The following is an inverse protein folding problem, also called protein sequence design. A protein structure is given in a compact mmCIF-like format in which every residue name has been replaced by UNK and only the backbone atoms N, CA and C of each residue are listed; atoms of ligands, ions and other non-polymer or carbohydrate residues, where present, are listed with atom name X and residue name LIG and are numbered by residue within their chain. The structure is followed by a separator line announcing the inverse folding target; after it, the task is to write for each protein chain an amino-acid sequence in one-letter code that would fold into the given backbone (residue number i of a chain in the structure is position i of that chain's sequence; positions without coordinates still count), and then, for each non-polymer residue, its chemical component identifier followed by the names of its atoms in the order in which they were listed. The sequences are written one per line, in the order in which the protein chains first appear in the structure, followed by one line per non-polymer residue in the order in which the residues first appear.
data_IF_543892848572
#
_entry.id   IF_543892848572
#
_cell.length_a   1.000
_cell.length_b   1.000
_cell.length_c   1.000
_cell.angle_alpha   90.00
_cell.angle_beta   90.00
_cell.angle_gamma   90.00
#
_symmetry.space_group_name_H-M   'P 1'
#
loop_
_entity.id
_entity.type
_entity.pdbx_description
1 polymer ?
#
# COMPACT_ATOMS: atom_id res chain seq x y z
N UNK A 1 -10.03 -8.39 -27.41
CA UNK A 1 -9.89 -9.87 -27.22
C UNK A 1 -10.09 -10.73 -29.13
N UNK A 2 -10.93 -10.40 -29.21
CA UNK A 2 -11.56 -10.76 -30.39
C UNK A 2 -10.98 -10.55 -31.84
N UNK A 3 -10.93 -9.36 -31.76
CA UNK A 3 -9.83 -8.82 -33.36
C UNK A 3 -8.46 -9.56 -33.06
N UNK A 4 -7.61 -9.95 -31.61
CA UNK A 4 -6.34 -10.09 -32.53
C UNK A 4 -6.49 -11.81 -32.32
N UNK A 5 -7.46 -12.18 -31.97
CA UNK A 5 -7.62 -13.89 -32.29
C UNK A 5 -8.01 -14.00 -34.08
N UNK A 6 -8.68 -13.15 -34.67
CA UNK A 6 -8.78 -13.37 -36.05
C UNK A 6 -7.81 -13.16 -37.08
N UNK A 7 -6.94 -11.94 -36.40
CA UNK A 7 -5.32 -11.52 -37.53
C UNK A 7 -4.74 -12.95 -37.18
N UNK A 8 -4.82 -13.31 -36.01
CA UNK A 8 -4.19 -14.67 -35.88
C UNK A 8 -3.95 -15.57 -36.85
N UNK A 9 -5.55 -15.89 -36.59
CA UNK A 9 -5.81 -17.06 -37.76
C UNK A 9 -5.78 -17.09 -39.19
N UNK A 10 -5.89 -15.47 -39.21
CA UNK A 10 -5.74 -15.61 -40.97
C UNK A 10 -4.54 -15.62 -41.06
N UNK A 11 -3.62 -14.75 -40.72
CA UNK A 11 -1.83 -14.98 -40.95
C UNK A 11 -1.69 -16.19 -40.84
N UNK A 12 -1.99 -17.49 -39.95
CA UNK A 12 -1.51 -18.67 -40.00
C UNK A 12 -2.58 -19.48 -40.83
N UNK A 13 -3.09 -18.67 -41.24
CA UNK A 13 -4.06 -19.70 -42.67
C UNK A 13 -3.79 -19.42 -44.00
N UNK A 14 -2.67 -17.68 -44.05
CA UNK A 14 -2.17 -17.66 -45.30
C UNK A 14 -1.06 -18.25 -45.47
N UNK A 15 -0.06 -18.38 -44.60
CA UNK A 15 1.45 -19.25 -44.09
C UNK A 15 1.55 -20.80 -44.76
N UNK A 16 0.02 -21.62 -44.31
CA UNK A 16 -0.06 -23.25 -44.69
C UNK A 16 -0.98 -23.09 -45.73
N UNK A 17 -1.14 -21.94 -46.41
CA UNK A 17 -1.72 -21.73 -48.12
C UNK A 17 -0.85 -21.34 -48.97
N UNK A 18 0.27 -20.54 -48.41
CA UNK A 18 1.90 -20.64 -48.71
C UNK A 18 2.64 -21.93 -49.16
N UNK A 19 2.86 -22.35 -47.75
CA UNK A 19 3.02 -23.58 -47.79
C UNK A 19 2.48 -24.92 -48.49
N UNK A 20 1.84 -25.12 -48.62
CA UNK A 20 1.22 -25.87 -49.38
C UNK A 20 0.81 -25.81 -50.73
N UNK A 21 0.94 -24.40 -51.81
CA UNK A 21 0.88 -23.87 -53.06
C UNK A 21 2.34 -24.43 -53.67
N UNK A 22 3.47 -23.55 -52.45
CA UNK A 22 4.90 -24.46 -52.95
C UNK A 22 5.06 -26.15 -52.97
N UNK A 23 4.25 -26.53 -51.83
CA UNK A 23 4.43 -28.19 -52.23
C UNK A 23 3.96 -28.44 -53.51
N UNK A 24 3.29 -27.87 -53.87
CA UNK A 24 2.02 -28.50 -54.98
C UNK A 24 2.84 -28.19 -56.44
N UNK A 25 3.89 -26.45 -56.40
CA UNK A 25 4.29 -26.36 -57.32
C UNK A 25 5.59 -27.35 -57.61
N UNK A 26 5.91 -27.96 -56.40
CA UNK A 26 7.44 -28.75 -56.58
C UNK A 26 6.77 -30.57 -57.17
N UNK A 27 5.60 -30.49 -56.55
CA UNK A 27 4.77 -31.82 -57.04
C UNK A 27 4.93 -32.16 -58.46
N UNK A 28 3.69 -30.91 -58.97
CA UNK A 28 3.72 -30.79 -60.35
C UNK A 28 4.46 -30.08 -61.16
N UNK A 29 5.86 -29.84 -61.25
CA UNK A 29 6.82 -29.17 -61.80
C UNK A 29 6.76 -29.28 -63.22
N UNK A 30 6.71 -30.42 -63.80
CA UNK A 30 6.63 -31.72 -65.41
C UNK A 30 5.09 -30.57 -65.84
N UNK A 31 4.09 -30.56 -65.27
CA UNK A 31 2.84 -30.19 -66.41
C UNK A 31 2.75 -28.61 -65.92
N UNK A 32 3.79 -28.13 -65.06
CA UNK A 32 3.90 -26.31 -64.80
C UNK A 32 4.96 -25.92 -66.04
N UNK A 33 5.76 -26.98 -65.98
CA UNK A 33 7.14 -26.19 -67.05
C UNK A 33 6.42 -26.39 -68.53
N UNK A 34 5.91 -27.12 -68.54
CA UNK A 34 5.32 -27.97 -70.20
C UNK A 34 3.87 -26.53 -70.68
N UNK A 35 3.82 -26.09 -69.63
CA UNK A 35 2.39 -25.04 -70.20
C UNK A 35 3.42 -23.91 -70.15
N UNK A 36 4.22 -23.06 -69.12
CA UNK A 36 4.39 -22.25 -68.49
C UNK A 36 5.77 -21.47 -69.25
N UNK A 37 6.96 -22.83 -69.44
CA UNK A 37 8.07 -22.15 -69.74
C UNK A 37 8.71 -22.56 -68.51
N UNK A 38 9.80 -22.70 -69.08
CA UNK A 38 11.42 -22.56 -67.98
C UNK A 38 11.12 -21.53 -67.08
N UNK A 39 11.61 -20.16 -67.79
CA UNK A 39 11.90 -18.72 -67.33
C UNK A 39 10.68 -18.53 -66.20
N UNK A 40 9.82 -19.06 -66.81
CA UNK A 40 8.39 -18.48 -66.04
C UNK A 40 8.19 -19.03 -65.15
N UNK A 41 8.57 -20.23 -64.59
CA UNK A 41 7.75 -21.19 -63.87
C UNK A 41 9.17 -20.68 -62.84
N UNK A 42 10.61 -20.65 -63.39
CA UNK A 42 11.80 -20.53 -62.17
C UNK A 42 11.27 -18.67 -61.41
N UNK A 43 10.92 -17.84 -62.43
CA UNK A 43 10.58 -16.67 -61.75
C UNK A 43 9.56 -17.43 -60.35
N UNK A 44 8.70 -17.42 -61.06
CA UNK A 44 7.37 -17.91 -59.97
C UNK A 44 8.06 -18.94 -58.49
N UNK A 45 8.84 -20.02 -58.82
CA UNK A 45 9.12 -20.84 -57.87
C UNK A 45 10.07 -19.60 -56.37
N UNK A 46 11.05 -18.38 -57.42
CA UNK A 46 11.52 -17.26 -57.07
C UNK A 46 10.88 -16.64 -55.97
N UNK A 47 9.76 -16.16 -56.67
CA UNK A 47 9.06 -15.20 -55.56
C UNK A 47 8.44 -15.85 -54.63
N UNK A 48 7.72 -17.38 -54.77
CA UNK A 48 7.42 -18.09 -53.45
C UNK A 48 7.86 -18.36 -52.40
N UNK A 49 9.02 -18.59 -52.89
CA UNK A 49 10.77 -18.94 -51.71
C UNK A 49 10.61 -17.36 -51.14
N UNK A 50 10.53 -16.61 -51.59
CA UNK A 50 10.54 -15.31 -51.08
C UNK A 50 9.92 -15.04 -50.19
N UNK A 51 8.20 -15.23 -50.36
CA UNK A 51 7.12 -14.95 -49.68
C UNK A 51 7.23 -15.97 -48.41
N UNK A 52 7.32 -17.20 -48.90
CA UNK A 52 7.64 -17.62 -47.71
C UNK A 52 8.63 -17.81 -46.64
N UNK A 53 9.74 -17.72 -47.15
CA UNK A 53 11.25 -17.15 -45.94
C UNK A 53 10.81 -15.64 -45.53
N UNK A 54 9.90 -14.56 -46.20
CA UNK A 54 10.10 -13.41 -46.10
C UNK A 54 8.67 -13.49 -44.36
N UNK A 55 7.85 -14.35 -45.04
CA UNK A 55 6.50 -14.40 -43.94
C UNK A 55 6.80 -15.38 -42.64
N UNK A 56 8.04 -16.22 -42.63
CA UNK A 56 8.38 -17.39 -42.06
C UNK A 56 9.56 -16.71 -41.07
N UNK A 57 9.95 -15.60 -41.45
CA UNK A 57 11.64 -14.63 -40.93
C UNK A 57 9.98 -13.19 -39.83
N UNK A 58 8.91 -13.02 -40.49
CA UNK A 58 8.19 -12.30 -39.87
C UNK A 58 7.31 -12.47 -38.04
N UNK A 59 6.47 -13.99 -38.96
CA UNK A 59 6.25 -14.70 -38.08
C UNK A 59 7.41 -15.01 -36.84
N UNK A 60 8.05 -15.38 -36.91
CA UNK A 60 9.16 -15.50 -35.84
C UNK A 60 9.77 -14.65 -35.52
N UNK A 61 10.06 -13.51 -35.82
CA UNK A 61 10.36 -11.95 -35.10
C UNK A 61 9.26 -11.41 -34.16
N UNK A 62 7.60 -11.64 -34.69
CA UNK A 62 6.60 -11.69 -33.56
C UNK A 62 6.71 -12.47 -33.04
N UNK A 63 6.85 -13.81 -33.00
CA UNK A 63 6.74 -14.18 -31.39
C UNK A 63 7.41 -13.84 -30.85
N UNK A 64 8.78 -13.42 -31.21
CA UNK A 64 9.64 -13.04 -29.77
C UNK A 64 9.42 -12.07 -29.67
N UNK A 65 9.22 -10.99 -30.25
CA UNK A 65 8.57 -9.73 -29.82
C UNK A 65 7.28 -9.71 -28.59
N UNK A 66 6.59 -10.91 -28.79
CA UNK A 66 5.46 -11.05 -28.26
C UNK A 66 5.54 -11.63 -27.05
N UNK A 67 6.74 -12.55 -26.67
CA UNK A 67 7.06 -12.77 -25.30
C UNK A 67 8.18 -12.10 -24.36
N UNK A 68 8.38 -10.75 -25.68
CA UNK A 68 9.80 -9.74 -24.91
C UNK A 68 8.55 -8.84 -24.42
N UNK A 69 7.64 -8.51 -25.02
CA UNK A 69 6.56 -7.96 -24.08
C UNK A 69 5.92 -7.95 -22.95
N UNK A 70 5.40 -9.76 -23.00
CA UNK A 70 4.71 -9.45 -21.58
C UNK A 70 5.89 -9.72 -20.05
N UNK A 71 6.70 -10.04 -20.51
CA UNK A 71 7.81 -9.77 -19.55
C UNK A 71 8.09 -8.48 -19.58
N UNK A 72 8.53 -7.43 -19.98
CA UNK A 72 8.18 -5.76 -20.00
C UNK A 72 7.21 -5.76 -19.27
N UNK A 73 6.19 -6.33 -19.67
CA UNK A 73 4.44 -6.23 -19.20
C UNK A 73 4.65 -6.42 -17.65
N UNK A 74 4.95 -7.37 -17.55
CA UNK A 74 5.10 -8.29 -16.13
C UNK A 74 6.18 -7.65 -14.95
N UNK A 75 6.88 -7.58 -15.30
CA UNK A 75 8.14 -6.67 -14.88
C UNK A 75 7.50 -5.06 -14.28
N UNK A 76 7.02 -4.46 -15.22
CA UNK A 76 6.15 -3.11 -15.28
C UNK A 76 5.23 -2.86 -14.17
N UNK A 77 4.27 -3.91 -14.39
CA UNK A 77 3.19 -4.82 -13.21
C UNK A 77 3.76 -4.91 -12.06
N UNK A 78 5.05 -5.45 -11.71
CA UNK A 78 5.67 -5.45 -10.52
C UNK A 78 6.26 -4.41 -9.52
N UNK A 79 6.73 -3.42 -10.87
CA UNK A 79 7.25 -2.49 -10.13
C UNK A 79 6.30 -1.44 -9.97
N UNK A 80 5.29 -0.96 -10.58
CA UNK A 80 4.42 -0.51 -9.91
C UNK A 80 3.62 -1.11 -8.46
N UNK A 81 3.82 -2.47 -8.31
CA UNK A 81 2.88 -2.98 -7.01
C UNK A 81 3.80 -2.65 -6.38
N UNK A 82 5.44 -2.91 -6.25
CA UNK A 82 6.93 -2.09 -5.26
C UNK A 82 6.26 -1.08 -4.55
N UNK A 83 6.07 -0.44 -5.72
CA UNK A 83 6.24 1.10 -5.70
C UNK A 83 4.88 1.37 -4.68
N UNK A 84 3.69 1.01 -5.13
CA UNK A 84 2.15 1.37 -4.17
C UNK A 84 2.77 0.55 -2.99
N UNK A 85 2.90 -0.46 -3.02
CA UNK A 85 3.18 -1.12 -1.66
C UNK A 85 4.78 -0.50 -0.45
N UNK A 86 5.79 0.60 -1.64
CA UNK A 86 6.58 0.90 -0.78
C UNK A 86 5.69 2.50 -0.45
N UNK A 87 4.57 2.98 -1.04
CA UNK A 87 3.85 4.64 -0.56
C UNK A 87 3.31 4.27 0.52
N UNK A 88 2.58 2.90 0.20
CA UNK A 88 1.72 2.47 1.54
C UNK A 88 2.24 2.66 2.43
N UNK A 89 3.20 1.90 2.83
CA UNK A 89 4.55 1.54 4.14
C UNK A 89 4.61 2.78 4.53
N UNK A 90 5.14 3.69 3.96
CA UNK A 90 5.63 5.28 4.47
C UNK A 90 4.54 6.05 4.54
N UNK A 91 3.58 5.87 3.86
CA UNK A 91 2.20 6.67 4.81
C UNK A 91 2.24 6.47 5.78
N UNK A 92 1.82 5.19 6.11
CA UNK A 92 2.23 4.21 7.92
C UNK A 92 2.48 4.98 8.79
N UNK A 93 3.88 4.74 8.38
CA UNK A 93 5.24 5.18 9.19
C UNK A 93 4.84 6.65 9.63
N UNK A 94 4.51 7.69 8.14
CA UNK A 94 4.35 9.32 8.74
C UNK A 94 3.34 9.19 9.42
N UNK A 95 1.87 8.27 9.30
CA UNK A 95 0.79 8.55 10.44
C UNK A 95 1.05 8.51 11.80
N UNK A 96 1.44 7.34 11.96
CA UNK A 96 2.26 6.78 13.53
C UNK A 96 2.94 7.74 14.08
N UNK A 97 3.78 8.52 13.31
CA UNK A 97 5.01 9.44 13.92
C UNK A 97 4.03 10.78 14.21
N UNK A 98 3.30 11.49 13.01
CA UNK A 98 2.30 12.10 13.42
C UNK A 98 0.98 12.68 14.51
N UNK A 99 0.33 10.74 14.83
CA UNK A 99 -0.15 10.86 15.90
C UNK A 99 0.91 10.93 17.20
N UNK A 100 1.77 10.11 17.71
CA UNK A 100 2.64 9.70 18.66
C UNK A 100 2.88 11.82 18.49
N UNK A 101 3.36 11.98 17.98
CA UNK A 101 3.67 14.13 17.84
C UNK A 101 2.64 14.55 18.78
N UNK A 102 1.33 14.38 18.04
CA UNK A 102 0.26 14.79 18.37
C UNK A 102 -0.57 14.96 19.92
N UNK A 103 -0.25 13.65 20.66
CA UNK A 103 -0.46 13.56 21.81
C UNK A 103 0.51 13.61 22.71
N UNK A 104 1.78 13.78 21.64
CA UNK A 104 2.88 14.15 22.82
C UNK A 104 2.55 15.85 23.06
N UNK A 105 2.20 16.00 22.12
CA UNK A 105 1.97 17.76 21.91
C UNK A 105 0.88 18.20 22.93
N UNK A 106 -0.67 17.96 22.62
CA UNK A 106 -1.79 17.66 23.06
C UNK A 106 -1.19 17.25 25.57
N UNK A 107 -0.58 16.46 25.41
CA UNK A 107 0.24 16.59 26.88
C UNK A 107 0.87 17.66 27.16
N UNK A 108 2.08 17.99 26.70
CA UNK A 108 2.87 19.38 26.66
C UNK A 108 1.87 20.27 27.34
N UNK A 109 0.80 20.69 26.11
CA UNK A 109 -0.33 21.91 26.84
C UNK A 109 -0.92 21.60 27.36
N UNK A 110 -1.89 20.51 27.74
CA UNK A 110 -2.53 20.45 29.00
C UNK A 110 -1.66 20.48 30.43
N UNK A 111 -0.51 19.90 30.50
CA UNK A 111 0.55 20.53 31.10
C UNK A 111 0.84 21.95 31.96
N UNK A 112 0.95 22.50 30.48
CA UNK A 112 1.04 23.78 30.46
C UNK A 112 -0.05 24.80 30.62
N UNK A 113 -1.36 24.42 30.06
CA UNK A 113 -2.35 25.55 29.51
C UNK A 113 -3.58 25.00 30.59
N UNK A 114 -3.71 23.79 30.78
CA UNK A 114 -5.18 23.04 31.25
C UNK A 114 -5.05 23.15 32.75
N UNK A 115 -4.11 22.90 33.07
CA UNK A 115 -3.76 22.77 34.59
C UNK A 115 -3.70 23.96 35.79
N UNK A 116 -4.49 24.22 36.59
CA UNK A 116 -3.97 25.52 37.16
C UNK A 116 -2.99 25.27 38.52
N UNK A 117 -2.36 26.88 39.29
CA UNK A 117 -1.09 26.56 39.76
C UNK A 117 -1.51 26.06 41.27
N UNK A 118 -1.55 25.11 42.00
CA UNK A 118 -1.88 24.83 43.35
C UNK A 118 -0.46 24.16 44.11
N UNK A 119 -0.17 24.55 45.32
CA UNK A 119 0.87 24.27 46.19
C UNK A 119 0.94 22.45 46.37
N UNK A 120 -0.34 22.49 46.41
CA UNK A 120 -0.27 20.85 46.53
C UNK A 120 -1.19 20.43 45.21
N UNK A 121 -0.32 19.05 44.90
CA UNK A 121 -0.34 18.57 43.27
C UNK A 121 -1.90 17.94 43.30
N UNK A 122 -2.77 17.80 44.76
CA UNK A 122 -3.98 17.01 44.67
C UNK A 122 -4.99 18.29 44.58
N UNK A 123 -4.88 19.37 45.10
CA UNK A 123 -5.40 20.51 45.35
C UNK A 123 -5.85 21.40 43.43
N UNK A 124 -4.97 20.65 42.32
CA UNK A 124 -5.28 21.15 40.89
C UNK A 124 -6.33 21.01 40.70
N UNK A 125 -6.34 21.71 39.56
CA UNK A 125 -7.94 21.96 38.85
C UNK A 125 -7.70 21.68 37.36
N UNK A 126 -8.70 21.40 36.17
CA UNK A 126 -8.66 21.68 35.45
C UNK A 126 -9.14 22.42 34.69
N UNK A 127 -8.86 23.39 33.92
CA UNK A 127 -9.64 24.46 32.91
C UNK A 127 -10.35 23.93 31.68
N UNK A 128 -11.75 23.59 32.10
CA UNK A 128 -12.70 23.21 31.30
C UNK A 128 -12.59 23.09 30.14
N UNK A 129 -12.43 24.45 29.59
CA UNK A 129 -12.43 25.24 28.18
C UNK A 129 -10.87 24.69 27.40
N UNK A 130 -10.19 24.70 27.72
CA UNK A 130 -8.39 24.01 27.65
C UNK A 130 -8.67 22.60 27.01
N UNK A 131 -9.06 21.67 28.45
CA UNK A 131 -9.37 21.03 28.48
C UNK A 131 -9.60 20.10 26.91
N UNK A 132 -11.26 20.72 26.58
CA UNK A 132 -12.12 20.01 25.30
C UNK A 132 -10.93 20.72 24.29
N UNK A 133 -10.86 21.74 24.21
CA UNK A 133 -9.84 21.73 22.98
C UNK A 133 -9.20 20.51 23.02
N UNK A 134 -7.43 19.94 23.42
CA UNK A 134 -7.07 19.22 23.92
C UNK A 134 -7.18 17.73 23.64
N UNK A 135 -8.35 17.62 23.95
CA UNK A 135 -9.06 16.88 23.88
C UNK A 135 -9.63 16.00 22.46
N UNK A 136 -10.08 16.78 22.00
CA UNK A 136 -10.02 16.75 20.57
C UNK A 136 -8.66 16.12 20.04
N UNK A 137 -8.08 16.92 19.92
CA UNK A 137 -6.65 16.76 19.16
C UNK A 137 -6.51 15.22 19.86
N UNK A 138 -6.45 14.56 20.96
CA UNK A 138 -6.51 13.08 21.91
C UNK A 138 -7.09 12.05 21.07
N UNK A 139 -8.44 12.83 21.08
CA UNK A 139 -9.52 11.65 20.04
C UNK A 139 -9.38 11.55 18.59
N UNK A 140 -9.10 12.87 17.78
CA UNK A 140 -8.56 12.29 16.53
C UNK A 140 -7.00 11.34 16.39
N UNK A 141 -6.37 11.41 16.86
CA UNK A 141 -5.37 10.35 17.17
C UNK A 141 -5.74 9.06 17.74
N UNK A 142 -6.66 8.97 18.35
CA UNK A 142 -7.06 7.47 19.47
C UNK A 142 -8.30 7.15 17.61
N UNK A 143 -9.09 7.98 17.64
CA UNK A 143 -9.65 7.64 15.88
C UNK A 143 -8.73 6.84 14.42
N UNK A 144 -7.64 7.49 14.70
CA UNK A 144 -6.44 7.51 13.47
C UNK A 144 -6.00 6.11 13.36
N UNK A 145 -5.63 5.77 15.22
CA UNK A 145 -4.89 4.68 15.63
C UNK A 145 -5.75 3.53 15.40
N UNK A 146 -7.09 4.08 15.26
CA UNK A 146 -8.31 2.91 15.37
C UNK A 146 -8.33 2.02 14.12
N UNK A 147 -8.32 3.18 13.19
CA UNK A 147 -8.72 3.14 11.62
C UNK A 147 -7.05 2.77 11.43
N UNK A 148 -5.97 2.74 11.47
CA UNK A 148 -5.02 2.23 11.23
C UNK A 148 -5.15 0.64 11.63
N UNK A 149 -5.54 0.54 13.14
CA UNK A 149 -5.28 -0.89 13.12
C UNK A 149 -6.40 -1.73 12.54
N UNK A 150 -7.29 -1.19 11.99
CA UNK A 150 -8.47 -2.40 11.01
C UNK A 150 -8.08 -2.26 9.73
N UNK A 151 -7.20 -1.25 9.40
CA UNK A 151 -6.95 -1.29 7.97
C UNK A 151 -5.38 -2.40 7.64
N UNK A 152 -4.30 -2.22 8.22
CA UNK A 152 -3.27 -2.64 8.16
C UNK A 152 -3.49 -4.04 8.01
N UNK A 153 -4.51 -5.24 8.88
CA UNK A 153 -4.77 -6.65 8.22
C UNK A 153 -5.29 -6.91 6.69
N UNK A 154 -5.85 -6.04 6.15
CA UNK A 154 -6.62 -6.21 4.95
C UNK A 154 -5.99 -5.48 3.47
N UNK A 155 -4.52 -4.90 4.28
CA UNK A 155 -3.47 -4.27 3.03
C UNK A 155 -2.74 -5.29 3.26
N UNK A 156 -3.37 -7.10 2.80
CA UNK A 156 -2.16 -8.11 3.06
C UNK A 156 -0.96 -7.94 1.99
N UNK A 157 -0.80 -7.27 1.49
CA UNK A 157 0.51 -6.86 0.70
C UNK A 157 1.69 -5.58 1.30
N UNK A 158 0.93 -5.15 1.77
CA UNK A 158 1.72 -3.97 2.60
C UNK A 158 2.71 -4.41 3.89
N UNK A 159 1.65 -5.06 4.93
CA UNK A 159 2.35 -5.72 5.87
C UNK A 159 2.51 -7.07 5.87
N UNK A 160 3.53 -8.05 5.48
CA UNK A 160 3.18 -9.81 5.49
C UNK A 160 3.20 -9.67 7.02
N UNK A 161 2.02 -10.09 7.54
CA UNK A 161 1.93 -10.20 9.05
C UNK A 161 2.34 -10.09 9.63
N UNK A 162 2.64 -8.67 10.32
CA UNK A 162 3.17 -7.93 11.15
C UNK A 162 2.38 -8.09 12.56
N UNK A 163 2.14 -9.21 12.79
CA UNK A 163 0.84 -9.14 14.48
C UNK A 163 1.46 -7.85 15.46
N UNK A 164 2.76 -8.12 15.99
CA UNK A 164 3.45 -7.73 16.47
C UNK A 164 3.33 -5.80 16.61
N UNK A 165 2.93 -5.47 15.09
CA UNK A 165 2.58 -3.88 14.81
C UNK A 165 1.23 -3.82 15.18
N UNK A 166 0.66 -4.21 15.08
CA UNK A 166 -0.98 -4.04 14.95
C UNK A 166 -1.38 -4.32 16.68
N UNK A 167 -0.63 -5.31 17.54
CA UNK A 167 -0.44 -5.42 18.50
C UNK A 167 -0.24 -4.17 19.60
N UNK A 168 0.73 -3.44 19.09
CA UNK A 168 1.65 -2.67 19.75
C UNK A 168 0.35 -1.07 19.15
N UNK A 169 -0.20 -1.16 17.88
CA UNK A 169 -1.19 -0.07 17.43
C UNK A 169 -2.62 -0.15 18.31
N UNK A 170 -2.85 -1.61 18.53
CA UNK A 170 -3.85 -1.91 19.35
C UNK A 170 -3.89 -1.18 20.67
N UNK A 171 -2.78 -1.40 21.65
CA UNK A 171 -2.44 -0.81 22.87
C UNK A 171 -2.18 0.47 23.04
N UNK A 172 -1.74 0.96 22.01
CA UNK A 172 -1.63 2.66 22.21
C UNK A 172 -2.91 3.43 22.22
N UNK A 173 -3.99 2.60 21.58
CA UNK A 173 -5.08 3.13 20.70
C UNK A 173 -5.84 2.71 22.25
N UNK A 174 -5.85 1.69 22.91
CA UNK A 174 -6.77 1.37 24.30
C UNK A 174 -6.19 2.15 25.06
N UNK A 175 -4.81 2.75 25.38
CA UNK A 175 -4.46 3.39 26.24
C UNK A 175 -5.17 5.25 25.92
N UNK A 176 -5.29 5.55 25.12
CA UNK A 176 -6.09 7.13 24.63
C UNK A 176 -7.79 6.51 24.94
N UNK A 177 -8.08 5.75 24.59
CA UNK A 177 -9.62 5.36 24.91
C UNK A 177 -9.73 5.41 26.42
N UNK A 178 -9.38 5.13 27.06
CA UNK A 178 -9.23 5.02 28.44
C UNK A 178 -9.75 6.39 28.84
N UNK A 179 -8.59 7.39 28.30
CA UNK A 179 -8.48 9.00 28.22
C UNK A 179 -9.84 9.50 28.20
N UNK A 180 -10.45 9.13 26.42
CA UNK A 180 -11.37 9.38 26.38
C UNK A 180 -12.57 9.42 26.74
N UNK A 181 -12.79 7.74 27.53
CA UNK A 181 -13.87 7.40 28.18
C UNK A 181 -14.02 8.28 29.62
N UNK A 182 -12.89 8.58 30.32
CA UNK A 182 -12.85 9.21 32.03
C UNK A 182 -13.31 10.37 30.94
N UNK A 183 -12.76 11.26 30.09
CA UNK A 183 -13.96 12.47 29.93
C UNK A 183 -14.96 12.90 29.14
N UNK A 184 -15.35 11.55 28.36
CA UNK A 184 -17.07 11.26 27.93
C UNK A 184 -17.86 10.99 29.48
N UNK A 185 -17.37 10.56 31.05
CA UNK A 185 -17.84 10.23 31.83
C UNK A 185 -18.33 11.63 32.72
N UNK A 186 -17.33 12.21 32.90
CA UNK A 186 -17.16 13.87 33.61
C UNK A 186 -17.45 14.58 32.77
N UNK A 187 -17.23 14.83 31.76
CA UNK A 187 -17.66 16.86 31.00
C UNK A 187 -19.29 16.48 31.31
N UNK A 188 -20.17 15.79 31.09
CA UNK A 188 -21.50 16.26 30.78
C UNK A 188 -22.10 16.65 32.27
N UNK A 189 -21.10 15.93 33.36
CA UNK A 189 -21.09 16.24 34.81
C UNK A 189 -20.71 17.87 34.98
N UNK A 190 -19.40 18.03 34.36
CA UNK A 190 -19.26 19.38 34.84
C UNK A 190 -19.71 21.03 34.55
N UNK A 191 -20.61 20.98 35.15
CA UNK A 191 -21.18 22.61 35.26
C UNK A 191 -20.50 23.83 35.42
N UNK A 192 -19.22 23.83 36.30
CA UNK A 192 -17.96 24.24 36.46
C UNK A 192 -16.92 24.53 35.66
N UNK A 193 -16.51 26.38 35.55
CA UNK A 193 -15.28 26.51 34.72
C UNK A 193 -14.34 25.74 35.07
N UNK A 194 -14.09 25.03 36.01
CA UNK A 194 -13.04 24.08 36.57
C UNK A 194 -13.32 23.20 36.84
N UNK A 195 -12.18 21.64 36.73
CA UNK A 195 -12.66 20.26 37.48
C UNK A 195 -11.96 20.20 38.12
N UNK A 196 -11.92 19.18 39.43
CA UNK A 196 -10.85 19.32 40.32
C UNK A 196 -9.66 17.59 39.42
N UNK A 197 -8.25 17.85 39.62
CA UNK A 197 -7.96 16.62 39.17
C UNK A 197 -8.19 15.32 39.60
N UNK A 198 -8.57 15.18 41.03
CA UNK A 198 -8.87 14.02 41.74
C UNK A 198 -9.96 13.18 41.32
N UNK A 199 -10.74 13.92 40.26
CA UNK A 199 -12.12 13.20 39.50
C UNK A 199 -11.23 12.63 38.67
N UNK A 200 -10.36 13.22 38.06
CA UNK A 200 -9.87 12.64 36.63
C UNK A 200 -8.54 12.05 36.62
N UNK A 201 -8.34 10.81 37.15
CA UNK A 201 -7.77 9.79 37.30
C UNK A 201 -6.43 9.49 36.61
N UNK A 202 -7.04 9.63 35.16
CA UNK A 202 -6.62 9.04 33.67
C UNK A 202 -5.53 10.16 33.06
N UNK A 203 -6.49 11.08 33.19
CA UNK A 203 -5.80 12.37 33.21
C UNK A 203 -4.38 13.00 34.06
N UNK A 204 -4.60 12.72 35.66
CA UNK A 204 -4.16 12.86 36.49
C UNK A 204 -2.78 11.98 36.08
N UNK A 205 -2.68 10.69 35.84
CA UNK A 205 -1.90 9.79 35.15
C UNK A 205 -1.18 10.58 33.86
N UNK A 206 -1.87 10.81 33.02
CA UNK A 206 -1.33 11.25 31.68
C UNK A 206 -0.69 12.50 31.68
N UNK A 207 -1.09 13.13 32.57
CA UNK A 207 -0.22 14.63 32.82
C UNK A 207 0.81 15.12 33.99
N UNK A 208 1.25 13.57 34.94
CA UNK A 208 2.04 13.50 35.57
C UNK A 208 3.73 14.03 35.22
N UNK A 209 4.57 13.84 35.88
CA UNK A 209 5.95 13.96 35.72
C UNK A 209 6.00 12.60 35.13
N UNK A 210 6.96 12.82 33.66
CA UNK A 210 7.30 12.09 33.00
C UNK A 210 7.99 10.78 33.76
N UNK A 211 8.46 10.83 34.96
CA UNK A 211 9.65 9.86 35.72
C UNK A 211 8.41 8.63 36.52
N UNK A 212 7.03 9.44 36.44
CA UNK A 212 6.32 8.74 37.43
C UNK A 212 5.06 8.06 36.39
N UNK A 213 4.79 8.63 35.01
CA UNK A 213 3.71 7.96 34.31
C UNK A 213 4.15 7.24 33.70
N UNK A 214 3.77 5.57 34.57
CA UNK A 214 4.55 4.67 34.35
C UNK A 214 3.62 3.87 33.01
N UNK A 215 2.39 4.36 32.99
CA UNK A 215 1.28 3.36 32.04
C UNK A 215 1.19 4.58 30.83
N UNK A 216 1.79 6.01 30.98
CA UNK A 216 2.03 6.78 29.84
C UNK A 216 3.13 6.12 28.86
N UNK A 217 4.35 5.57 29.70
CA UNK A 217 5.42 4.87 29.21
C UNK A 217 5.34 3.53 28.84
N UNK A 218 4.63 2.69 29.20
CA UNK A 218 4.53 0.99 29.10
C UNK A 218 3.64 1.24 28.21
N UNK A 219 2.55 1.80 28.13
CA UNK A 219 0.82 1.21 27.19
C UNK A 219 1.16 2.28 26.15
N UNK A 220 1.40 3.25 26.01
CA UNK A 220 1.94 4.57 24.84
C UNK A 220 2.83 4.18 24.25
N UNK A 221 4.37 4.85 25.17
CA UNK A 221 5.43 5.62 24.53
C UNK A 221 5.79 3.93 23.94
N UNK A 222 6.07 3.10 24.72
CA UNK A 222 6.91 2.24 24.25
C UNK A 222 5.97 1.42 23.04
N UNK A 223 4.81 1.08 23.07
CA UNK A 223 4.17 0.24 21.92
C UNK A 223 4.51 1.23 20.78
N UNK A 224 3.90 3.10 21.05
CA UNK A 224 4.17 3.46 19.76
C UNK A 224 5.62 3.78 19.32
N UNK A 225 6.75 3.66 20.09
CA UNK A 225 8.07 3.57 19.31
C UNK A 225 8.33 2.15 18.41
N UNK A 226 7.67 0.91 19.54
CA UNK A 226 7.57 -0.52 19.01
C UNK A 226 6.79 -0.79 17.42
N UNK A 227 5.87 -0.04 17.36
CA UNK A 227 5.50 0.30 15.71
C UNK A 227 5.98 0.59 14.81
N UNK A 228 6.63 1.97 15.26
CA UNK A 228 7.30 3.18 14.57
C UNK A 228 8.57 2.01 14.12
N UNK A 229 9.38 1.31 14.89
CA UNK A 229 10.38 0.39 14.50
C UNK A 229 10.22 -0.34 13.32
N UNK A 230 8.86 -1.31 13.74
CA UNK A 230 8.79 -2.15 13.22
C UNK A 230 8.24 -1.77 11.46
N UNK A 231 6.98 -0.68 11.30
CA UNK A 231 7.41 0.29 10.26
C UNK A 231 8.22 0.10 9.21
N UNK A 232 9.15 0.76 9.54
CA UNK A 232 10.72 1.69 9.57
C UNK A 232 11.01 0.37 8.78
N UNK A 233 11.66 -0.71 9.69
CA UNK A 233 11.95 -2.21 8.94
C UNK A 233 11.33 -2.47 7.55
N UNK A 234 9.83 -2.68 7.70
CA UNK A 234 8.70 -2.80 6.84
C UNK A 234 9.39 -2.05 5.20
N UNK A 235 9.99 -0.23 5.90
CA UNK A 235 9.57 0.15 4.68
C UNK A 235 11.00 0.19 4.25
N UNK A 236 11.88 -0.27 4.54
CA UNK A 236 13.36 -0.63 4.35
C UNK A 236 14.30 -1.74 3.57
N UNK A 237 12.91 -2.55 4.07
CA UNK A 237 12.79 -4.03 3.37
C UNK A 237 12.34 -4.09 2.24
N UNK A 238 12.58 -4.57 0.95
CA UNK A 238 12.05 -5.38 -0.28
C UNK A 238 10.92 -5.95 0.58
N UNK A 239 10.00 -5.60 -0.49
CA UNK A 239 8.45 -6.33 -0.42
C UNK A 239 8.73 -7.87 -0.99
N UNK A 240 9.12 -8.78 -0.35
CA UNK A 240 8.96 -10.23 -0.36
C UNK A 240 7.72 -10.69 -1.36
#
# INVERSE_FOLDING_TARGET
MERSRVRQLAVAASAVIGLGAAAALIVWHDTVTGRVGAEAYKALLQFVLIVVLGGGVSLLVQAFNREADRRTERLRQRELHATGVQEARQRYLRELVDQYNAVKRARRLLRATALTHAVDPADRSVRVARYDELMEVLLDAQLSLETMARTVPFDGSVFTSVPELIAAICTTEEYLRRLITEYEQVRPQAAQPEVGIGMLPELALFVGPYADAERFRTQFVRPVNTAVALAQRAVTEPPD
#
